data_IF_307441838788
#
_entry.id   IF_307441838788
#
_cell.length_a   1.000
_cell.length_b   1.000
_cell.length_c   1.000
_cell.angle_alpha   90.00
_cell.angle_beta   90.00
_cell.angle_gamma   90.00
#
_symmetry.space_group_name_H-M   'P 1'
#
loop_
_entity.id
_entity.type
_entity.pdbx_description
1 polymer ?
#
# COMPACT_ATOMS: atom_id res chain seq x y z
N UNK A 1 0.96 26.86 4.92
CA UNK A 1 1.86 26.44 4.07
C UNK A 1 1.33 25.18 4.04
N UNK A 2 1.78 23.98 3.49
CA UNK A 2 1.62 22.66 3.46
C UNK A 2 1.75 21.57 4.49
N UNK A 3 2.58 22.17 5.73
CA UNK A 3 2.00 21.07 6.75
C UNK A 3 0.68 20.48 7.32
N UNK A 4 0.04 21.84 7.25
CA UNK A 4 -1.70 21.89 7.86
C UNK A 4 -2.11 20.80 6.87
N UNK A 5 -2.01 20.41 5.64
CA UNK A 5 -2.74 19.55 4.81
C UNK A 5 -2.45 18.21 6.01
N UNK A 6 -1.57 17.64 6.41
CA UNK A 6 -0.91 16.22 6.95
C UNK A 6 -1.53 15.98 8.73
N UNK A 7 -2.72 17.70 9.36
CA UNK A 7 -3.05 17.51 10.35
C UNK A 7 -4.30 16.68 10.82
N UNK A 8 -4.35 15.65 9.85
CA UNK A 8 -5.65 14.81 9.54
C UNK A 8 -6.45 14.67 11.06
N UNK A 9 -5.72 14.28 12.06
CA UNK A 9 -6.68 13.57 13.41
C UNK A 9 -7.69 14.72 14.26
N UNK A 10 -7.88 15.72 13.96
CA UNK A 10 -9.19 16.77 14.13
C UNK A 10 -10.26 16.43 13.18
N UNK A 11 -10.21 15.82 11.84
CA UNK A 11 -11.38 15.33 11.28
C UNK A 11 -11.80 13.40 11.11
N UNK A 12 -10.42 13.30 11.68
CA UNK A 12 -10.47 11.69 12.29
C UNK A 12 -10.45 11.23 13.30
N UNK A 13 -10.62 11.58 14.40
CA UNK A 13 -10.30 10.82 15.85
C UNK A 13 -10.07 9.63 16.05
N UNK A 14 -10.98 9.27 15.48
CA UNK A 14 -11.12 7.63 16.29
C UNK A 14 -10.70 6.51 14.94
N UNK A 15 -10.08 6.78 13.68
CA UNK A 15 -9.64 6.19 12.71
C UNK A 15 -8.57 6.51 13.14
N UNK A 16 -7.57 5.18 12.66
CA UNK A 16 -6.01 5.00 12.47
C UNK A 16 -5.67 5.60 10.99
N UNK A 17 -4.56 6.78 12.08
CA UNK A 17 -3.74 7.76 10.84
C UNK A 17 -2.23 6.99 10.41
N UNK A 18 -1.93 6.66 8.93
CA UNK A 18 -0.75 6.24 8.59
C UNK A 18 0.00 6.87 8.65
N UNK A 19 0.74 7.02 9.18
CA UNK A 19 2.34 8.26 8.21
C UNK A 19 2.97 7.70 6.87
N UNK A 20 3.62 8.30 6.11
CA UNK A 20 4.20 7.33 4.86
C UNK A 20 5.27 8.09 4.61
N UNK A 21 6.48 7.40 4.50
CA UNK A 21 7.74 8.09 4.05
C UNK A 21 8.23 7.11 3.10
N UNK A 22 9.52 7.93 2.23
CA UNK A 22 9.66 6.35 1.25
C UNK A 22 11.14 5.58 1.92
N UNK A 23 10.67 4.53 2.11
CA UNK A 23 11.86 3.42 2.67
C UNK A 23 13.44 3.98 2.24
N UNK A 24 13.99 4.38 1.16
CA UNK A 24 14.74 4.86 0.53
C UNK A 24 15.22 6.08 1.27
N UNK A 25 14.79 7.04 1.52
CA UNK A 25 15.09 8.23 2.89
C UNK A 25 15.99 8.12 3.66
N UNK A 26 15.74 6.36 4.12
CA UNK A 26 16.48 5.89 5.14
C UNK A 26 18.16 6.17 4.96
N UNK A 27 18.31 5.80 3.74
CA UNK A 27 19.82 6.20 3.32
C UNK A 27 20.14 7.65 2.79
N UNK A 28 19.15 8.34 2.82
CA UNK A 28 19.84 9.82 2.79
C UNK A 28 19.16 10.91 3.56
N UNK A 29 19.67 10.19 5.14
CA UNK A 29 20.01 11.30 6.14
C UNK A 29 18.42 11.10 7.21
N UNK A 30 17.47 10.39 6.73
CA UNK A 30 16.33 10.07 7.79
C UNK A 30 16.68 9.05 8.59
N UNK A 31 16.51 9.05 10.11
CA UNK A 31 16.47 7.75 10.79
C UNK A 31 15.52 7.78 11.73
N UNK A 32 15.95 7.76 12.98
CA UNK A 32 14.73 7.01 13.94
C UNK A 32 14.09 8.14 14.59
N UNK A 33 14.93 9.51 14.51
CA UNK A 33 14.12 10.97 14.95
C UNK A 33 13.50 11.40 13.73
N UNK A 34 13.67 11.76 12.63
CA UNK A 34 13.16 11.92 11.79
C UNK A 34 11.67 11.19 11.44
N UNK A 35 11.52 10.05 11.36
CA UNK A 35 10.58 9.21 11.53
C UNK A 35 9.56 9.42 12.79
N UNK A 36 10.12 9.72 13.54
CA UNK A 36 9.42 10.13 15.25
C UNK A 36 8.66 11.50 14.74
N UNK A 37 8.98 12.20 15.01
CA UNK A 37 9.06 13.60 14.42
C UNK A 37 7.99 13.38 12.92
N UNK A 38 8.15 12.79 12.45
CA UNK A 38 7.11 12.74 11.29
C UNK A 38 5.60 11.89 12.28
N UNK A 39 5.75 11.25 12.68
CA UNK A 39 4.78 10.29 13.16
C UNK A 39 4.10 11.05 14.58
N UNK A 40 4.54 12.05 15.08
CA UNK A 40 4.28 12.90 16.32
C UNK A 40 3.96 13.95 15.76
N UNK A 41 4.49 14.89 14.56
CA UNK A 41 3.91 16.00 13.63
C UNK A 41 2.59 15.84 13.03
N UNK A 42 2.57 14.42 12.93
CA UNK A 42 1.15 14.26 12.13
C UNK A 42 -0.09 13.49 13.07
N UNK A 43 0.44 12.80 14.53
CA UNK A 43 -0.24 12.16 15.15
C UNK A 43 -0.63 10.77 14.68
N UNK A 44 0.12 10.53 13.89
CA UNK A 44 -0.22 9.10 12.94
C UNK A 44 -0.24 8.02 14.26
N UNK A 45 -0.73 7.01 14.54
CA UNK A 45 -0.87 6.22 15.00
C UNK A 45 0.06 4.78 14.51
N UNK A 46 0.15 4.64 13.23
CA UNK A 46 1.70 4.05 12.63
C UNK A 46 2.32 4.54 11.55
N UNK A 47 3.53 4.61 11.20
CA UNK A 47 4.22 4.63 10.18
C UNK A 47 4.28 3.40 8.87
N UNK A 48 4.18 4.06 7.70
CA UNK A 48 4.31 3.05 6.68
C UNK A 48 5.82 3.27 5.81
N UNK A 49 6.43 2.65 5.29
CA UNK A 49 7.57 2.56 4.41
C UNK A 49 7.20 2.49 3.24
N UNK A 50 7.20 2.80 1.76
CA UNK A 50 7.05 2.78 0.67
C UNK A 50 8.56 2.66 0.10
N UNK A 51 8.79 1.31 -0.85
CA UNK A 51 9.31 0.79 -1.82
C UNK A 51 9.27 0.85 -3.06
N UNK A 52 9.97 2.06 -3.51
CA UNK A 52 9.47 2.94 -4.90
C UNK A 52 10.87 2.59 -5.99
N UNK A 53 11.38 1.44 -5.96
CA UNK A 53 12.83 0.96 -6.59
C UNK A 53 12.60 1.75 -7.69
N UNK A 54 11.37 1.10 -8.68
CA UNK A 54 11.58 0.99 -10.24
C UNK A 54 11.37 2.64 -10.38
N UNK A 55 10.11 3.19 -9.66
CA UNK A 55 9.88 4.52 -9.96
C UNK A 55 11.20 5.36 -9.50
N UNK A 56 11.93 5.33 -8.54
CA UNK A 56 13.28 5.98 -8.33
C UNK A 56 14.52 6.13 -9.65
N UNK A 57 14.29 4.64 -10.27
CA UNK A 57 15.18 4.43 -11.45
C UNK A 57 14.89 5.07 -12.65
N UNK A 58 13.53 5.41 -12.71
CA UNK A 58 13.20 6.33 -13.64
C UNK A 58 13.08 7.62 -13.60
N UNK A 59 12.96 8.34 -12.74
CA UNK A 59 13.02 9.57 -11.94
C UNK A 59 14.58 9.95 -12.63
N UNK A 60 14.71 11.55 -13.01
CA UNK A 60 15.92 12.09 -13.67
C UNK A 60 17.09 12.28 -12.18
N UNK A 61 16.30 12.48 -11.02
CA UNK A 61 17.21 13.13 -10.30
C UNK A 61 16.16 12.03 -8.92
N UNK A 62 16.43 10.28 -9.29
CA UNK A 62 15.76 9.73 -8.26
C UNK A 62 16.74 8.96 -7.20
N UNK A 63 16.30 8.58 -6.28
CA UNK A 63 17.04 8.25 -4.86
C UNK A 63 17.41 6.74 -4.94
N UNK A 64 18.26 6.36 -5.94
CA UNK A 64 18.84 4.85 -6.11
C UNK A 64 19.57 3.59 -5.52
N UNK A 65 19.45 4.88 -4.36
CA UNK A 65 20.68 3.88 -3.10
C UNK A 65 19.81 2.71 -2.09
N UNK A 66 19.64 2.19 -2.85
CA UNK A 66 18.61 0.74 -1.55
C UNK A 66 19.77 0.08 -0.95
N UNK A 67 21.10 0.41 -0.89
CA UNK A 67 22.35 -0.45 -0.34
C UNK A 67 21.49 -0.71 1.17
N UNK A 68 21.50 -1.86 1.67
CA UNK A 68 21.72 -2.07 3.25
C UNK A 68 20.02 -1.74 3.92
N UNK A 69 19.39 -1.29 3.07
CA UNK A 69 18.11 -0.85 4.07
C UNK A 69 17.12 -1.78 4.29
N UNK A 70 17.17 -2.87 4.45
CA UNK A 70 16.14 -4.19 5.29
C UNK A 70 16.89 -3.87 6.72
N UNK A 71 18.27 -3.63 7.00
CA UNK A 71 18.98 -3.48 8.04
C UNK A 71 18.67 -2.06 9.07
N UNK A 72 17.76 -1.22 8.18
CA UNK A 72 17.72 0.07 8.60
C UNK A 72 16.11 0.09 9.44
N UNK A 73 15.44 -0.55 8.40
CA UNK A 73 13.95 -0.84 8.35
C UNK A 73 13.63 -1.66 9.33
N UNK A 74 14.93 -2.64 10.04
CA UNK A 74 14.86 -3.50 11.46
C UNK A 74 15.20 -2.68 12.61
N UNK A 75 16.45 -1.78 11.98
CA UNK A 75 16.98 -0.73 13.53
C UNK A 75 15.14 0.09 13.95
N UNK A 76 14.55 0.52 12.45
CA UNK A 76 13.71 1.30 12.89
C UNK A 76 12.39 1.00 13.53
N UNK A 77 12.08 -0.71 12.87
CA UNK A 77 10.88 -1.50 13.64
C UNK A 77 11.46 -1.66 15.22
N UNK A 78 13.01 -1.58 15.47
CA UNK A 78 12.91 -1.82 17.17
C UNK A 78 13.04 -0.48 18.08
N UNK A 79 13.14 0.52 16.91
CA UNK A 79 13.17 1.80 18.06
C UNK A 79 12.06 2.83 18.17
N UNK A 80 11.20 2.81 17.17
CA UNK A 80 10.07 3.47 16.57
C UNK A 80 8.65 3.30 17.86
N UNK A 81 7.87 3.80 18.68
CA UNK A 81 7.37 3.47 19.20
C UNK A 81 5.45 3.03 18.61
N UNK A 82 5.90 3.28 18.10
CA UNK A 82 4.73 2.78 16.89
C UNK A 82 4.76 1.73 15.85
N UNK A 83 3.95 0.94 15.46
CA UNK A 83 4.03 -0.16 14.24
C UNK A 83 4.99 0.57 13.27
N UNK A 84 5.50 -0.28 12.35
CA UNK A 84 5.92 0.30 11.46
C UNK A 84 6.08 -1.15 10.21
N UNK A 85 5.03 -0.07 8.85
CA UNK A 85 4.65 -1.08 8.07
C UNK A 85 5.45 -0.96 6.75
N UNK A 86 5.66 -2.01 5.87
CA UNK A 86 5.86 -1.90 4.89
C UNK A 86 4.95 -1.83 3.38
N UNK A 87 4.72 -0.91 2.72
CA UNK A 87 4.21 -0.57 1.08
C UNK A 87 4.82 -0.73 -0.13
N UNK A 88 4.19 -1.52 -1.19
CA UNK A 88 4.87 -1.17 -2.52
C UNK A 88 4.04 -0.22 -3.18
N UNK A 89 4.11 -0.24 -4.56
CA UNK A 89 3.21 1.42 -5.25
C UNK A 89 2.86 1.53 -6.48
N UNK A 90 2.61 -0.13 -6.45
CA UNK A 90 1.40 -0.56 -7.71
C UNK A 90 3.22 -1.69 -8.51
N UNK A 91 3.21 -2.62 -7.90
CA UNK A 91 4.23 -3.36 -8.84
C UNK A 91 4.23 -4.73 -7.80
N UNK A 92 3.27 -4.46 -6.77
CA UNK A 92 3.52 -5.31 -5.68
C UNK A 92 4.62 -6.05 -4.86
N UNK A 93 4.23 -7.25 -4.26
CA UNK A 93 5.94 -7.71 -3.17
C UNK A 93 5.60 -8.85 -3.00
N UNK A 94 6.91 -9.86 -3.40
CA UNK A 94 7.01 -11.11 -3.38
C UNK A 94 7.03 -12.06 -2.43
N UNK A 95 6.74 -12.90 -2.11
CA UNK A 95 7.24 -13.69 -1.06
C UNK A 95 8.31 -13.42 0.05
N UNK A 96 9.54 -13.77 -0.41
CA UNK A 96 10.68 -14.18 -0.06
C UNK A 96 11.25 -12.22 0.70
N UNK A 97 11.11 -11.38 -0.41
CA UNK A 97 11.04 -9.71 0.46
C UNK A 97 10.00 -9.94 1.61
N UNK A 98 8.50 -10.53 1.41
CA UNK A 98 7.78 -10.42 2.58
C UNK A 98 8.04 -10.97 3.88
N UNK A 99 9.37 -12.03 3.46
CA UNK A 99 9.38 -12.89 4.38
C UNK A 99 10.72 -11.99 5.62
N UNK A 100 11.47 -11.66 4.56
CA UNK A 100 12.74 -11.26 5.21
C UNK A 100 12.22 -9.76 5.91
N UNK A 101 11.19 -8.76 5.23
CA UNK A 101 10.82 -7.90 6.13
C UNK A 101 9.81 -8.28 7.43
N UNK A 102 9.29 -9.56 7.86
CA UNK A 102 8.52 -10.03 8.71
C UNK A 102 9.79 -10.06 9.85
N UNK A 103 10.79 -10.33 9.50
CA UNK A 103 12.01 -11.27 10.51
C UNK A 103 12.88 -9.61 10.50
N UNK A 104 12.74 -8.70 9.51
CA UNK A 104 13.37 -7.32 10.27
C UNK A 104 12.15 -6.52 11.12
N UNK A 105 11.19 -7.50 11.76
CA UNK A 105 10.13 -6.80 12.33
C UNK A 105 9.33 -5.79 11.82
N UNK A 106 8.64 -6.31 10.50
CA UNK A 106 7.90 -4.95 10.19
C UNK A 106 6.20 -5.64 10.64
N UNK A 107 5.33 -4.85 10.90
CA UNK A 107 4.33 -5.17 11.68
C UNK A 107 2.94 -5.18 10.41
N UNK A 108 2.93 -4.96 9.65
CA UNK A 108 1.90 -5.02 8.68
C UNK A 108 2.80 -4.52 7.12
N UNK A 109 1.94 -5.46 6.01
CA UNK A 109 2.23 -5.21 5.08
C UNK A 109 0.83 -4.57 3.76
N UNK A 110 1.24 -4.04 3.14
CA UNK A 110 0.65 -3.57 1.86
C UNK A 110 0.96 -3.80 1.00
N UNK A 111 0.17 -4.73 -0.15
CA UNK A 111 1.05 -5.28 -1.31
C UNK A 111 1.36 -3.98 -2.22
N UNK A 112 0.03 -3.40 -2.69
CA UNK A 112 0.05 -2.18 -3.50
C UNK A 112 0.68 -2.65 -5.15
N UNK A 113 -0.07 -4.06 -5.07
CA UNK A 113 0.15 -4.98 -6.62
C UNK A 113 -0.14 -3.94 -8.01
N UNK A 114 0.03 -4.85 -8.99
CA UNK A 114 0.10 -4.56 -10.21
C UNK A 114 -1.53 -4.79 -10.62
N UNK A 115 -1.97 -3.36 -11.24
CA UNK A 115 -3.34 -3.85 -11.60
C UNK A 115 -4.49 -1.96 -11.28
N UNK A 116 -3.12 -1.02 -10.77
CA UNK A 116 -3.88 0.23 -10.39
C UNK A 116 -3.01 1.54 -11.26
N UNK A 117 -2.56 2.46 -10.91
CA UNK A 117 -1.62 3.36 -10.95
C UNK A 117 -0.32 2.62 -11.56
N UNK A 118 0.27 2.56 -12.48
CA UNK A 118 1.56 2.54 -13.23
C UNK A 118 2.64 3.28 -13.21
N UNK A 119 3.22 3.22 -11.57
CA UNK A 119 4.46 5.22 -11.88
C UNK A 119 5.19 5.14 -12.30
N UNK A 120 5.53 4.05 -13.11
CA UNK A 120 6.58 3.67 -14.72
C UNK A 120 6.48 4.89 -15.84
N UNK A 121 4.85 4.65 -15.50
CA UNK A 121 4.17 5.35 -16.98
C UNK A 121 4.01 6.83 -16.68
N UNK A 122 3.87 6.79 -15.32
CA UNK A 122 3.54 8.38 -14.81
C UNK A 122 5.09 8.81 -14.85
N UNK A 123 5.95 8.57 -14.68
CA UNK A 123 7.23 9.42 -14.35
C UNK A 123 7.83 9.05 -15.97
N UNK A 124 7.33 7.92 -17.09
CA UNK A 124 7.26 8.09 -18.28
C UNK A 124 7.04 9.61 -19.16
N UNK A 125 5.95 10.11 -18.15
CA UNK A 125 5.29 10.65 -18.94
C UNK A 125 5.66 12.61 -18.33
N UNK A 126 6.20 12.20 -17.76
CA UNK A 126 7.27 13.07 -16.96
C UNK A 126 8.50 13.41 -17.00
N UNK A 127 9.44 12.63 -17.93
CA UNK A 127 10.66 12.30 -18.53
C UNK A 127 10.76 13.23 -19.70
N UNK A 128 11.96 14.48 -19.15
CA UNK A 128 12.30 15.02 -20.35
C UNK A 128 13.32 14.65 -21.38
N UNK A 129 13.96 13.38 -20.81
CA UNK A 129 15.07 13.09 -21.46
C UNK A 129 14.30 11.78 -22.50
N UNK A 130 14.26 11.44 -23.83
CA UNK A 130 14.02 10.66 -25.10
C UNK A 130 14.39 8.88 -24.62
N UNK A 131 15.14 9.61 -23.91
CA UNK A 131 16.08 7.71 -23.75
C UNK A 131 15.24 7.09 -22.73
N UNK A 132 15.43 8.16 -21.62
CA UNK A 132 14.37 7.99 -20.37
C UNK A 132 13.21 7.12 -20.92
N UNK A 133 12.30 8.34 -21.00
CA UNK A 133 11.30 7.78 -21.65
C UNK A 133 10.77 6.46 -22.12
N UNK A 134 12.12 6.15 -23.42
CA UNK A 134 11.73 5.16 -24.24
C UNK A 134 12.15 3.57 -23.20
N UNK A 135 12.66 3.98 -22.33
CA UNK A 135 13.31 2.60 -21.68
C UNK A 135 12.14 2.35 -20.69
N UNK A 136 11.89 3.31 -20.13
CA UNK A 136 10.76 3.07 -19.03
C UNK A 136 9.04 2.52 -19.75
N UNK A 137 9.37 2.49 -21.44
CA UNK A 137 7.93 2.02 -21.89
C UNK A 137 8.39 0.27 -21.51
N UNK A 138 9.26 -0.28 -21.48
CA UNK A 138 9.82 -1.43 -21.08
C UNK A 138 9.21 -1.96 -19.43
N UNK A 139 8.89 -1.18 -18.93
CA UNK A 139 8.15 -1.58 -17.50
C UNK A 139 6.86 -0.96 -16.96
N UNK A 140 5.98 -1.08 -18.65
CA UNK A 140 4.64 -1.04 -18.85
C UNK A 140 3.62 -1.96 -18.08
N UNK A 141 4.54 -3.00 -18.21
CA UNK A 141 3.66 -4.48 -17.62
C UNK A 141 4.37 -4.78 -16.67
N UNK A 142 5.52 -4.36 -15.67
CA UNK A 142 6.32 -4.60 -14.95
C UNK A 142 5.44 -4.95 -13.03
N UNK A 143 5.75 -6.13 -12.75
CA UNK A 143 5.29 -6.30 -11.03
C UNK A 143 4.25 -7.71 -11.32
N UNK A 144 3.86 -7.99 -9.80
CA UNK A 144 3.09 -8.77 -9.53
C UNK A 144 1.62 -8.57 -9.65
N UNK A 145 1.09 -9.05 -10.16
CA UNK A 145 -0.56 -8.89 -9.71
C UNK A 145 -1.33 -8.68 -8.22
N UNK A 146 -2.16 -7.94 -8.04
CA UNK A 146 -2.14 -7.73 -6.37
C UNK A 146 -2.67 -9.18 -5.76
N UNK A 147 -3.66 -9.99 -6.87
CA UNK A 147 -4.03 -11.47 -6.13
C UNK A 147 -3.16 -12.24 -6.00
N UNK A 148 -2.06 -12.28 -6.84
CA UNK A 148 -0.91 -13.14 -6.73
C UNK A 148 -0.23 -12.57 -5.61
N UNK A 149 -0.02 -11.61 -5.42
CA UNK A 149 1.26 -11.01 -4.72
C UNK A 149 0.25 -11.33 -3.48
N UNK A 150 -0.91 -10.91 -3.23
CA UNK A 150 -1.46 -11.38 -1.71
C UNK A 150 -1.00 -12.85 -1.58
N UNK A 151 -1.34 -13.61 -2.18
CA UNK A 151 -1.04 -15.25 -2.25
C UNK A 151 0.28 -15.49 -1.77
N UNK A 152 1.35 -15.28 -2.55
CA UNK A 152 2.87 -15.19 -1.79
C UNK A 152 3.10 -14.46 -0.70
N UNK A 153 2.52 -13.36 -0.51
CA UNK A 153 3.10 -12.64 1.18
C UNK A 153 1.76 -13.44 1.79
N UNK A 154 0.30 -13.55 1.92
CA UNK A 154 -0.17 -13.63 3.02
C UNK A 154 0.93 -15.60 3.44
N UNK A 155 1.14 -16.39 2.65
CA UNK A 155 1.76 -17.92 2.87
C UNK A 155 3.20 -17.15 3.93
N UNK A 156 4.05 -16.21 3.89
CA UNK A 156 5.00 -15.89 4.58
C UNK A 156 4.84 -15.00 5.90
N UNK A 157 3.88 -14.37 6.06
CA UNK A 157 3.55 -13.38 7.24
C UNK A 157 2.62 -13.80 8.41
N UNK A 158 2.38 -14.97 8.35
CA UNK A 158 1.62 -15.72 9.37
C UNK A 158 0.20 -14.62 9.47
N UNK A 159 0.09 -14.30 10.97
CA UNK A 159 -1.26 -13.87 11.23
C UNK A 159 -0.77 -12.21 11.21
N UNK A 160 0.09 -11.78 10.86
CA UNK A 160 0.39 -10.55 10.31
C UNK A 160 -0.70 -9.43 9.29
N UNK A 161 -1.18 -8.63 9.77
CA UNK A 161 -2.17 -7.61 9.13
C UNK A 161 -1.34 -7.36 8.00
N UNK A 162 -2.15 -7.85 6.66
CA UNK A 162 -2.44 -7.92 5.02
C UNK A 162 -3.28 -7.03 4.32
N UNK A 163 -2.66 -5.90 3.87
CA UNK A 163 -3.62 -4.46 3.07
C UNK A 163 -3.44 -4.84 1.74
N UNK A 164 -4.49 -5.82 1.04
CA UNK A 164 -4.30 -5.60 -0.23
C UNK A 164 -5.27 -3.76 -0.97
N UNK A 165 -3.98 -3.81 -1.70
CA UNK A 165 -4.09 -2.56 -2.31
C UNK A 165 -3.74 -2.64 -3.97
N UNK A 166 -3.34 -1.88 -4.95
CA UNK A 166 -3.31 -1.40 -6.03
C UNK A 166 -4.36 -2.34 -7.33
N UNK A 167 -5.28 -1.43 -7.87
CA UNK A 167 -5.77 -1.39 -8.76
C UNK A 167 -7.84 -1.73 -8.07
N UNK A 168 -7.38 -1.97 -6.96
CA UNK A 168 -8.87 -1.83 -6.30
C UNK A 168 -10.14 -1.06 -7.29
N UNK A 169 -11.41 -1.56 -7.24
CA UNK A 169 -12.12 -0.29 -8.19
C UNK A 169 -14.01 -0.61 -7.42
N UNK A 170 -13.90 -1.47 -7.24
CA UNK A 170 -15.21 -2.28 -6.12
C UNK A 170 -15.11 -2.70 -4.95
N UNK A 171 -16.32 -3.13 -4.64
CA UNK A 171 -16.34 -3.95 -3.18
C UNK A 171 -16.23 -5.36 -3.23
N UNK A 172 -16.68 -5.70 -4.44
CA UNK A 172 -16.42 -7.07 -5.45
C UNK A 172 -14.92 -7.53 -5.26
N UNK A 173 -13.97 -6.67 -5.86
CA UNK A 173 -12.90 -6.74 -5.67
C UNK A 173 -11.77 -6.35 -4.32
N UNK A 174 -12.98 -5.96 -3.20
CA UNK A 174 -12.79 -5.81 -2.08
C UNK A 174 -13.06 -7.57 -1.18
N UNK A 175 -14.40 -8.14 -1.92
CA UNK A 175 -14.39 -9.43 -1.08
C UNK A 175 -13.36 -10.84 -1.73
N UNK A 176 -13.19 -10.58 -3.24
CA UNK A 176 -12.34 -11.26 -3.72
C UNK A 176 -10.86 -11.48 -3.01
N UNK A 177 -10.29 -10.00 -3.11
CA UNK A 177 -8.63 -9.73 -1.92
C UNK A 177 -9.14 -10.74 -0.64
N UNK A 178 -9.63 -10.19 0.31
CA UNK A 178 -10.08 -10.44 1.77
C UNK A 178 -10.33 -12.49 1.42
N UNK A 179 -10.87 -13.04 0.59
CA UNK A 179 -11.02 -14.28 0.04
C UNK A 179 -9.56 -14.51 0.39
N UNK A 180 -8.85 -14.29 -0.49
CA UNK A 180 -7.60 -14.54 -0.51
C UNK A 180 -6.37 -14.74 0.35
N UNK A 181 -7.22 -14.03 1.38
CA UNK A 181 -5.86 -13.54 2.84
C UNK A 181 -5.89 -12.34 2.82
N UNK A 182 -6.23 -11.37 2.09
CA UNK A 182 -5.73 -9.79 3.03
C UNK A 182 -6.77 -9.51 4.19
N UNK A 183 -6.83 -8.42 5.05
CA UNK A 183 -6.98 -8.68 6.35
C UNK A 183 -8.07 -6.91 6.18
N UNK A 184 -7.68 -6.24 5.42
CA UNK A 184 -7.93 -4.87 4.89
C UNK A 184 -7.60 -4.67 2.89
N UNK A 185 -9.17 -3.77 2.56
CA UNK A 185 -8.74 -3.63 1.42
C UNK A 185 -8.42 -1.77 1.53
N UNK A 186 -7.62 -1.67 0.31
CA UNK A 186 -6.86 -0.08 -0.21
C UNK A 186 -7.63 0.29 -0.90
N UNK A 187 -7.93 1.49 -1.33
CA UNK A 187 -8.78 2.24 -2.33
C UNK A 187 -7.77 3.73 -2.33
N UNK A 188 -7.08 3.74 -3.86
CA UNK A 188 -6.48 4.97 -4.03
C UNK A 188 -6.78 5.62 -5.33
N UNK A 189 -6.65 5.39 -6.81
CA UNK A 189 -6.57 6.18 -7.82
C UNK A 189 -8.47 6.17 -7.88
N UNK A 190 -9.35 4.99 -6.92
CA UNK A 190 -10.77 5.03 -7.19
C UNK A 190 -11.27 6.11 -6.50
N UNK A 191 -10.56 6.30 -5.81
CA UNK A 191 -11.51 7.47 -5.02
C UNK A 191 -11.22 8.98 -5.67
N UNK A 192 -9.97 9.31 -6.58
CA UNK A 192 -9.99 10.44 -6.61
C UNK A 192 -10.56 11.63 -7.17
N UNK A 193 -11.47 10.78 -7.81
CA UNK A 193 -12.80 11.78 -8.49
C UNK A 193 -13.73 12.69 -7.18
N UNK A 194 -14.25 11.52 -6.52
CA UNK A 194 -14.92 11.67 -5.94
C UNK A 194 -14.85 12.74 -4.77
N UNK A 195 -13.14 12.38 -4.38
CA UNK A 195 -12.04 13.11 -3.52
C UNK A 195 -12.15 14.55 -4.14
N UNK A 196 -12.36 15.21 -5.44
CA UNK A 196 -12.40 16.48 -5.89
C UNK A 196 -13.77 16.98 -6.00
N UNK A 197 -14.47 16.22 -5.73
CA UNK A 197 -15.93 17.10 -5.71
C UNK A 197 -16.21 17.56 -3.83
N UNK A 198 -16.14 15.93 -3.15
CA UNK A 198 -16.60 16.87 -1.92
C UNK A 198 -16.36 15.52 -0.83
N UNK A 199 -16.01 15.93 0.40
CA UNK A 199 -16.07 14.67 1.77
C UNK A 199 -17.40 13.71 1.52
N UNK A 200 -18.52 13.95 0.88
CA UNK A 200 -19.72 13.45 0.87
C UNK A 200 -20.05 12.74 -0.23
N UNK A 201 -19.36 13.34 -1.49
CA UNK A 201 -18.98 12.06 -2.48
C UNK A 201 -18.37 10.95 -2.58
N UNK A 202 -17.11 11.03 -1.60
CA UNK A 202 -16.56 10.53 -0.89
C UNK A 202 -17.33 8.93 -0.16
N UNK A 203 -17.98 9.26 0.76
CA UNK A 203 -18.44 8.70 1.97
C UNK A 203 -19.71 8.22 1.48
N UNK A 204 -20.40 8.61 -0.20
CA UNK A 204 -21.26 8.03 -0.77
C UNK A 204 -20.41 6.76 -1.66
N UNK A 205 -19.57 6.84 -2.03
CA UNK A 205 -18.47 6.12 -2.79
C UNK A 205 -17.81 5.26 -1.93
N UNK A 206 -17.77 5.39 -0.99
CA UNK A 206 -17.28 4.01 0.31
C UNK A 206 -18.52 3.21 0.61
N UNK A 207 -19.80 4.13 0.96
CA UNK A 207 -21.15 3.39 1.31
C UNK A 207 -21.79 2.65 0.12
N UNK A 208 -21.24 2.55 -1.13
CA UNK A 208 -21.08 2.31 -2.21
C UNK A 208 -20.24 0.56 -1.99
N UNK A 209 -18.86 1.00 -2.23
CA UNK A 209 -18.34 -0.37 -1.75
C UNK A 209 -18.72 -1.01 -0.79
N UNK A 210 -18.78 -0.58 0.47
CA UNK A 210 -19.35 -1.22 1.48
C UNK A 210 -20.74 -2.67 1.01
N UNK A 211 -21.53 -1.89 0.39
CA UNK A 211 -23.00 -2.53 -0.28
C UNK A 211 -22.20 -3.74 -1.00
N UNK A 212 -21.79 -3.32 -2.23
CA UNK A 212 -21.16 -4.08 -2.99
C UNK A 212 -20.65 -5.72 -2.51
N UNK A 213 -19.81 -5.35 -1.32
CA UNK A 213 -18.88 -6.12 -0.68
C UNK A 213 -20.42 -6.75 0.38
N UNK A 214 -21.09 -6.37 1.17
CA UNK A 214 -22.35 -7.16 1.37
C UNK A 214 -23.17 -7.79 0.64
N UNK A 215 -22.99 -7.34 -0.71
CA UNK A 215 -24.15 -8.27 -1.75
C UNK A 215 -23.13 -9.52 -2.31
N UNK A 216 -21.85 -9.62 -2.30
CA UNK A 216 -20.80 -10.21 -2.72
C UNK A 216 -20.58 -11.53 -1.76
N UNK A 217 -21.03 -11.03 0.20
CA UNK A 217 -20.79 -11.84 0.81
C UNK A 217 -22.31 -12.59 1.11
N UNK A 218 -23.32 -11.75 0.75
CA UNK A 218 -24.73 -12.75 0.70
C UNK A 218 -24.87 -13.37 -0.53
N UNK A 219 -24.30 -13.37 -1.23
CA UNK A 219 -24.38 -14.00 -2.76
C UNK A 219 -23.48 -15.16 -2.62
N UNK A 220 -22.52 -15.57 -1.83
CA UNK A 220 -21.85 -16.84 -1.46
C UNK A 220 -22.18 -17.30 -0.41
N UNK A 221 -23.04 -16.90 0.66
CA UNK A 221 -23.62 -16.94 1.95
C UNK A 221 -22.40 -16.85 3.22
N UNK A 222 -21.87 -16.02 3.12
CA UNK A 222 -21.09 -16.22 4.27
C UNK A 222 -21.34 -14.57 5.34
N UNK A 223 -21.72 -14.19 6.25
CA UNK A 223 -21.74 -13.54 7.37
C UNK A 223 -20.91 -12.65 7.92
N UNK A 224 -19.90 -13.05 8.09
CA UNK A 224 -18.85 -12.44 8.77
C UNK A 224 -17.51 -12.38 7.74
N UNK A 225 -16.12 -11.68 7.76
CA UNK A 225 -14.87 -11.15 6.88
C UNK A 225 -14.75 -12.42 7.59
N UNK A 226 -14.30 -13.07 8.53
CA UNK A 226 -13.52 -14.15 8.67
C UNK A 226 -14.23 -15.71 7.77
N UNK A 227 -15.61 -15.64 7.85
CA UNK A 227 -16.21 -16.42 6.77
C UNK A 227 -15.99 -16.71 5.65
N UNK A 228 -16.00 -15.12 4.96
CA UNK A 228 -15.21 -14.50 3.87
C UNK A 228 -13.71 -15.87 3.65
N UNK A 229 -12.93 -15.18 4.88
CA UNK A 229 -11.33 -15.72 4.17
C UNK A 229 -11.20 -16.80 3.78
N UNK A 230 -12.10 -17.78 4.98
CA UNK A 230 -12.37 -18.63 5.20
C UNK A 230 -13.37 -19.85 3.33
N UNK A 231 -13.66 -19.22 2.65
CA UNK A 231 -14.74 -19.02 1.43
C UNK A 231 -14.22 -20.55 0.76
N UNK A 232 -14.25 -21.87 0.97
CA UNK A 232 -13.81 -22.35 -0.76
C UNK A 232 -14.73 -22.31 -2.04
N UNK A 233 -15.43 -20.54 -2.24
CA UNK A 233 -16.18 -20.39 -3.28
C UNK A 233 -15.64 -19.57 -4.37
N UNK A 234 -14.41 -19.09 -3.53
CA UNK A 234 -13.25 -18.14 -4.72
C UNK A 234 -12.43 -19.41 -5.81
N UNK A 235 -12.51 -19.22 -7.12
CA UNK A 235 -12.41 -19.88 -7.73
C UNK A 235 -11.82 -18.93 -8.59
N UNK A 236 -10.68 -19.67 -9.27
CA UNK A 236 -9.48 -18.93 -9.86
C UNK A 236 -9.96 -19.32 -11.54
N UNK A 237 -9.87 -18.51 -12.78
CA UNK A 237 -10.50 -18.20 -14.17
C UNK A 237 -9.17 -18.15 -15.02
#
# INVERSE_FOLDING_TARGET
GYASSFLMRQYAPSVPIIANLGAVQLNYGYGGDECREIVEKTEADMLVLHLNSIQEVIQENGDTNFKGLLKKIERLCRTLKVPVGVKEVGWGIDGQIAEKLVEAGVAFIDVAGAGGTSWSQVEKFRAEDRIRRAAAEAFSDWGIPTAESIRLVRGKIGSRPLIASGGMQTGLDGAKTLALGADLVGFGRAILKEATQSPEAVLEMMQIREMELRMAMFGIGTKTIQELKDTPRLQER
#
